data_IF_490186076000
#
_entry.id   IF_490186076000
#
_cell.length_a   1.000
_cell.length_b   1.000
_cell.length_c   1.000
_cell.angle_alpha   90.00
_cell.angle_beta   90.00
_cell.angle_gamma   90.00
#
_symmetry.space_group_name_H-M   'P 1'
#
loop_
_entity.id
_entity.type
_entity.pdbx_description
1 polymer ?
#
# COMPACT_ATOMS: atom_id res chain seq x y z
N UNK A 1 -0.81 -20.48 -55.59
CA UNK A 1 0.00 -19.82 -55.88
C UNK A 1 0.80 -20.19 -54.47
N UNK A 2 2.04 -20.22 -54.33
CA UNK A 2 2.65 -20.54 -53.66
C UNK A 2 3.52 -18.72 -53.07
N UNK A 3 3.21 -18.44 -52.07
CA UNK A 3 3.71 -17.45 -51.37
C UNK A 3 4.97 -16.58 -51.73
N UNK A 4 5.79 -15.64 -52.30
CA UNK A 4 6.82 -15.26 -52.95
C UNK A 4 7.79 -15.43 -51.75
N UNK A 5 9.01 -15.60 -52.32
CA UNK A 5 10.27 -16.11 -51.68
C UNK A 5 10.61 -14.76 -50.47
N UNK A 6 10.79 -14.99 -49.62
CA UNK A 6 10.72 -13.53 -48.50
C UNK A 6 12.61 -12.71 -48.85
N UNK A 7 12.88 -12.18 -49.59
CA UNK A 7 13.85 -11.44 -49.92
C UNK A 7 13.60 -10.00 -49.10
N UNK A 8 14.08 -10.13 -47.63
CA UNK A 8 14.20 -8.23 -46.81
C UNK A 8 14.32 -7.57 -47.44
N UNK A 9 14.11 -6.56 -47.32
CA UNK A 9 15.18 -5.00 -47.57
C UNK A 9 16.40 -5.05 -47.17
N UNK A 10 17.44 -4.74 -47.82
CA UNK A 10 18.70 -4.36 -47.79
C UNK A 10 18.57 -3.03 -46.70
N UNK A 11 19.81 -2.70 -45.81
CA UNK A 11 19.37 -1.96 -44.21
C UNK A 11 19.04 -0.02 -45.06
N UNK A 12 19.87 -0.07 -46.73
CA UNK A 12 19.51 0.92 -46.86
C UNK A 12 18.10 1.37 -47.57
N UNK A 13 17.64 0.45 -48.30
CA UNK A 13 15.91 0.74 -48.85
C UNK A 13 15.05 0.85 -47.85
N UNK A 14 15.54 -0.12 -46.19
CA UNK A 14 14.40 0.09 -45.07
C UNK A 14 14.97 1.35 -44.75
N UNK A 15 16.34 2.32 -44.43
CA UNK A 15 16.52 3.38 -44.23
C UNK A 15 15.48 4.48 -44.72
N UNK A 16 15.60 4.13 -46.22
CA UNK A 16 15.20 5.43 -46.93
C UNK A 16 13.47 5.16 -46.29
N UNK A 17 12.97 4.50 -46.47
CA UNK A 17 11.46 4.21 -46.45
C UNK A 17 11.24 4.30 -45.53
N UNK A 18 11.69 4.25 -44.13
CA UNK A 18 11.31 4.56 -43.20
C UNK A 18 11.46 6.06 -42.90
N UNK A 19 12.29 6.95 -43.53
CA UNK A 19 12.70 8.01 -43.78
C UNK A 19 11.33 9.01 -44.14
N UNK A 20 11.10 8.29 -45.53
CA UNK A 20 9.72 8.67 -45.82
C UNK A 20 8.65 8.89 -45.60
N UNK A 21 8.17 7.56 -44.87
CA UNK A 21 7.06 7.20 -43.78
C UNK A 21 7.22 8.25 -42.86
N UNK A 22 8.31 8.10 -41.96
CA UNK A 22 8.55 9.28 -41.17
C UNK A 22 7.55 10.78 -41.38
N UNK A 23 8.78 11.38 -42.17
CA UNK A 23 7.99 12.44 -42.86
C UNK A 23 7.12 12.83 -43.48
N UNK A 24 6.20 11.45 -43.95
CA UNK A 24 4.51 11.25 -44.22
C UNK A 24 3.90 11.80 -42.85
N UNK A 25 4.05 11.14 -42.04
CA UNK A 25 3.16 10.12 -40.95
C UNK A 25 3.59 11.63 -39.84
N UNK A 26 4.93 12.28 -39.74
CA UNK A 26 4.69 13.95 -39.05
C UNK A 26 4.01 14.93 -39.16
N UNK A 27 4.44 14.74 -40.51
CA UNK A 27 3.19 15.79 -41.57
C UNK A 27 1.85 15.88 -41.28
N UNK A 28 1.57 14.47 -41.17
CA UNK A 28 -0.15 14.56 -41.41
C UNK A 28 -0.63 14.58 -39.49
N UNK A 29 0.57 14.18 -38.48
CA UNK A 29 0.11 14.45 -37.42
C UNK A 29 0.13 15.86 -37.00
N UNK A 30 1.40 16.35 -37.67
CA UNK A 30 1.57 18.24 -37.26
C UNK A 30 0.11 19.20 -37.92
N UNK A 31 -0.43 18.58 -38.86
CA UNK A 31 -1.49 19.01 -39.70
C UNK A 31 -2.33 18.94 -38.87
N UNK A 32 -3.27 17.35 -38.17
CA UNK A 32 -3.82 17.00 -37.45
C UNK A 32 -3.63 17.88 -36.41
N UNK A 33 -2.76 18.20 -35.60
CA UNK A 33 -2.62 18.98 -34.44
C UNK A 33 -2.74 20.49 -34.21
N UNK A 34 -2.33 21.08 -35.79
CA UNK A 34 -2.89 22.43 -36.24
C UNK A 34 -4.22 22.42 -36.40
N UNK A 35 -5.14 21.71 -36.80
CA UNK A 35 -6.32 21.63 -36.96
C UNK A 35 -6.87 21.57 -35.79
N UNK A 36 -7.04 20.50 -35.04
CA UNK A 36 -7.66 20.07 -33.78
C UNK A 36 -7.21 19.54 -31.91
N UNK A 37 -5.92 20.88 -32.19
CA UNK A 37 -5.17 20.17 -30.91
C UNK A 37 -4.56 19.25 -30.95
N UNK A 38 -3.51 19.26 -29.83
CA UNK A 38 -2.68 17.66 -29.20
C UNK A 38 -3.58 16.87 -29.35
N UNK A 39 -5.28 17.23 -28.96
CA UNK A 39 -5.74 16.33 -28.42
C UNK A 39 -6.80 16.81 -27.36
N UNK A 40 -7.94 16.23 -27.01
CA UNK A 40 -9.03 16.49 -26.43
C UNK A 40 -8.36 16.78 -25.11
N UNK A 41 -9.45 17.71 -24.70
CA UNK A 41 -8.99 18.46 -23.23
C UNK A 41 -9.56 17.66 -22.24
N UNK A 42 -8.63 16.97 -21.11
CA UNK A 42 -8.89 15.86 -20.17
C UNK A 42 -8.72 16.58 -18.43
N UNK A 43 -9.42 16.23 -17.68
CA UNK A 43 -8.25 15.94 -16.56
C UNK A 43 -7.40 14.82 -15.75
N UNK A 44 -6.43 14.98 -15.57
CA UNK A 44 -5.67 14.36 -15.08
C UNK A 44 -7.33 12.63 -14.21
N UNK A 45 -6.56 11.74 -14.26
CA UNK A 45 -6.96 10.36 -13.44
C UNK A 45 -6.55 10.83 -11.94
N UNK A 46 -7.64 10.29 -11.06
CA UNK A 46 -7.64 10.72 -9.28
C UNK A 46 -5.87 9.89 -9.41
N UNK A 47 -5.15 8.71 -10.00
CA UNK A 47 -3.98 8.44 -9.65
C UNK A 47 -2.91 8.78 -10.23
N UNK A 48 -3.25 10.02 -11.72
CA UNK A 48 -2.42 10.71 -12.36
C UNK A 48 -1.88 11.95 -11.52
N UNK A 49 -3.06 12.09 -10.82
CA UNK A 49 -2.58 13.40 -9.98
C UNK A 49 -2.80 13.36 -8.96
N UNK A 50 -2.83 12.34 -8.08
CA UNK A 50 -2.07 11.98 -6.87
C UNK A 50 -0.39 11.93 -7.38
N UNK A 51 -0.27 11.27 -8.18
CA UNK A 51 1.34 11.27 -8.83
C UNK A 51 1.85 12.19 -9.05
N UNK A 52 1.46 13.04 -9.42
CA UNK A 52 1.88 14.58 -10.20
C UNK A 52 2.21 15.35 -8.99
N UNK A 53 1.32 15.44 -7.64
CA UNK A 53 1.53 16.16 -6.50
C UNK A 53 2.53 15.21 -5.49
N UNK A 54 2.65 13.73 -5.42
CA UNK A 54 3.90 13.42 -5.05
C UNK A 54 5.17 13.67 -6.10
N UNK A 55 5.40 14.08 -6.67
CA UNK A 55 6.62 14.32 -7.72
C UNK A 55 6.93 16.33 -7.24
N UNK A 56 5.76 16.71 -7.84
CA UNK A 56 5.69 18.11 -7.29
C UNK A 56 6.46 18.73 -5.81
N UNK A 57 5.34 18.31 -5.27
CA UNK A 57 5.88 18.38 -3.34
C UNK A 57 6.81 17.05 -3.09
N UNK A 58 7.78 16.90 -3.73
CA UNK A 58 8.41 15.62 -3.08
C UNK A 58 8.06 15.17 -2.25
N UNK A 59 6.47 14.32 -1.96
CA UNK A 59 5.76 13.54 -1.42
C UNK A 59 5.53 12.37 -1.26
N UNK A 60 6.62 11.46 -1.45
CA UNK A 60 6.54 10.15 -2.30
C UNK A 60 5.25 9.57 -1.85
N UNK A 61 4.84 9.21 -0.24
CA UNK A 61 4.17 8.65 0.14
C UNK A 61 2.38 9.60 0.20
N UNK A 62 2.48 10.46 -0.26
CA UNK A 62 1.22 11.00 -0.24
C UNK A 62 -0.10 10.07 -0.55
N UNK A 63 -0.90 9.92 -0.01
CA UNK A 63 -2.30 9.58 0.13
C UNK A 63 -3.24 10.46 -0.40
N UNK A 64 -3.87 10.74 -1.49
CA UNK A 64 -4.96 11.87 -1.69
C UNK A 64 -6.00 11.09 -2.82
N UNK A 65 -5.37 10.00 -3.15
CA UNK A 65 -6.38 9.53 -4.43
C UNK A 65 -7.96 9.37 -3.87
N UNK A 66 -7.92 8.54 -3.28
CA UNK A 66 -9.43 8.17 -3.16
C UNK A 66 -10.55 9.45 -1.74
N UNK A 67 -9.45 10.97 -1.99
CA UNK A 67 -10.26 11.93 -1.74
C UNK A 67 -11.24 12.65 -3.03
N UNK A 68 -10.61 12.00 -4.23
CA UNK A 68 -11.21 12.06 -5.78
C UNK A 68 -12.48 10.75 -5.74
N UNK A 69 -13.74 11.45 -6.18
CA UNK A 69 -14.15 10.44 -7.52
C UNK A 69 -13.73 9.70 -8.37
N UNK A 70 -14.40 8.51 -8.20
CA UNK A 70 -13.95 7.08 -9.07
C UNK A 70 -13.92 7.62 -10.34
N UNK A 71 -12.85 7.39 -11.37
CA UNK A 71 -12.97 7.50 -12.79
C UNK A 71 -14.09 6.77 -13.40
N UNK A 72 -14.16 7.60 -14.52
CA UNK A 72 -15.16 6.85 -15.50
C UNK A 72 -14.48 6.08 -16.08
N UNK A 73 -15.09 4.64 -16.60
CA UNK A 73 -14.11 3.98 -17.71
C UNK A 73 -15.07 3.70 -18.66
N UNK A 74 -14.32 3.91 -20.29
CA UNK A 74 -15.05 3.49 -21.24
C UNK A 74 -14.04 2.44 -21.99
N UNK A 75 -14.39 0.99 -22.78
CA UNK A 75 -13.56 0.45 -23.04
C UNK A 75 -12.68 -0.65 -22.62
N UNK A 76 -12.62 -0.47 -20.85
CA UNK A 76 -12.07 -0.75 -20.19
C UNK A 76 -10.60 0.02 -19.89
N UNK A 77 -10.69 1.43 -20.21
CA UNK A 77 -9.55 2.43 -20.41
C UNK A 77 -10.37 3.46 -19.47
N UNK A 78 -9.27 4.09 -18.17
CA UNK A 78 -9.71 4.65 -17.53
C UNK A 78 -8.89 6.34 -18.06
N UNK A 79 -8.68 6.88 -18.88
CA UNK A 79 -7.94 7.47 -19.45
C UNK A 79 -8.66 8.38 -20.94
N UNK A 80 -9.89 7.24 -21.02
CA UNK A 80 -10.69 8.51 -22.34
C UNK A 80 -11.09 9.26 -21.96
N UNK A 81 -10.81 10.90 -22.97
CA UNK A 81 -11.31 11.93 -22.59
C UNK A 81 -13.04 11.95 -22.83
N UNK A 82 -13.66 11.89 -23.45
CA UNK A 82 -15.09 11.61 -23.50
C UNK A 82 -15.61 11.48 -22.39
N UNK A 83 -14.58 10.67 -21.00
CA UNK A 83 -15.35 10.26 -19.57
C UNK A 83 -14.69 10.45 -18.67
N UNK A 84 -13.81 11.65 -19.00
CA UNK A 84 -12.92 12.82 -18.11
C UNK A 84 -13.40 13.85 -18.32
N UNK A 85 -14.61 14.46 -17.91
CA UNK A 85 -15.14 15.65 -17.60
C UNK A 85 -14.79 16.07 -16.43
N UNK A 86 -14.86 17.57 -16.10
CA UNK A 86 -14.79 17.88 -14.74
C UNK A 86 -16.00 18.26 -14.73
N UNK A 87 -16.96 17.99 -13.24
CA UNK A 87 -17.98 18.64 -12.50
C UNK A 87 -17.68 19.30 -11.68
N UNK A 88 -18.60 20.16 -11.08
CA UNK A 88 -18.54 20.86 -10.01
C UNK A 88 -17.95 19.84 -8.52
N UNK A 89 -18.06 18.84 -8.64
CA UNK A 89 -18.40 17.70 -7.39
C UNK A 89 -16.49 17.48 -7.79
N UNK A 90 -16.83 17.51 -8.64
CA UNK A 90 -14.69 16.97 -9.06
C UNK A 90 -13.84 17.96 -9.21
N UNK A 91 -14.39 18.98 -8.84
CA UNK A 91 -13.54 20.44 -9.01
C UNK A 91 -13.36 20.78 -7.57
N UNK A 92 -14.28 20.83 -6.81
CA UNK A 92 -14.60 20.92 -5.06
C UNK A 92 -13.38 19.78 -4.24
N UNK A 93 -13.38 18.20 -5.06
CA UNK A 93 -12.60 17.22 -4.72
C UNK A 93 -10.91 17.73 -4.75
N UNK A 94 -11.02 17.91 -5.77
CA UNK A 94 -9.54 18.24 -6.73
C UNK A 94 -9.04 19.12 -5.68
N UNK A 95 -9.96 20.39 -4.98
CA UNK A 95 -9.07 21.37 -4.39
C UNK A 95 -9.02 21.05 -3.23
N UNK A 96 -9.59 20.44 -2.28
CA UNK A 96 -9.73 19.51 -1.18
C UNK A 96 -8.74 18.79 -0.71
N UNK A 97 -8.41 17.65 -1.94
CA UNK A 97 -6.89 17.18 -2.52
C UNK A 97 -5.48 17.64 -2.22
N UNK A 98 -6.06 19.07 -3.12
CA UNK A 98 -4.39 19.99 -3.07
C UNK A 98 -4.23 20.79 -1.53
N UNK A 99 -5.54 20.76 -0.92
CA UNK A 99 -5.37 21.56 -0.06
C UNK A 99 -4.56 20.81 0.89
N UNK A 100 -5.03 19.32 0.86
CA UNK A 100 -4.32 18.15 1.88
C UNK A 100 -2.95 18.22 1.92
N UNK A 101 -2.61 17.91 0.57
CA UNK A 101 -1.61 17.46 0.04
C UNK A 101 -0.58 19.01 0.04
N UNK A 102 -1.17 19.81 0.02
CA UNK A 102 -0.13 21.67 0.63
C UNK A 102 0.16 21.03 2.08
N UNK A 103 -0.78 21.37 2.65
CA UNK A 103 -0.55 20.65 4.38
C UNK A 103 0.19 19.96 4.72
N UNK A 104 0.21 18.90 3.96
CA UNK A 104 1.82 17.65 4.24
C UNK A 104 3.08 18.27 3.60
N UNK A 105 3.32 18.81 2.21
CA UNK A 105 4.18 19.86 1.82
C UNK A 105 4.92 20.81 2.95
N UNK A 106 3.70 21.97 3.43
CA UNK A 106 4.65 22.81 4.47
C UNK A 106 4.98 22.60 5.61
N UNK A 107 6.07 22.69 5.63
CA UNK A 107 7.39 22.15 7.13
C UNK A 107 6.38 22.90 8.77
N UNK A 108 5.98 21.65 9.70
CA UNK A 108 5.72 22.06 10.63
C UNK A 108 6.18 23.00 11.53
N UNK A 109 7.79 23.37 11.16
CA UNK A 109 8.45 24.49 12.10
C UNK A 109 10.34 24.54 11.44
N UNK A 110 11.03 25.36 12.05
CA UNK A 110 12.70 25.93 11.31
C UNK A 110 13.46 24.35 11.82
N UNK A 111 12.77 23.53 12.75
CA UNK A 111 13.69 22.42 13.35
C UNK A 111 12.79 21.15 13.01
N UNK A 112 13.85 20.58 12.32
CA UNK A 112 13.59 18.95 11.89
C UNK A 112 13.55 18.10 13.94
N UNK A 113 12.08 17.15 13.06
CA UNK A 113 11.76 16.73 14.59
C UNK A 113 12.74 15.06 14.41
N UNK A 114 13.03 14.95 16.48
CA UNK A 114 14.06 14.45 16.51
C UNK A 114 13.67 12.64 16.22
N UNK A 115 14.41 11.93 15.52
CA UNK A 115 14.14 10.62 15.35
C UNK A 115 13.84 9.57 16.24
N UNK A 116 12.95 9.33 16.64
CA UNK A 116 12.92 8.14 17.81
C UNK A 116 12.63 7.02 17.28
N UNK A 117 13.07 5.68 17.66
CA UNK A 117 12.71 4.71 17.45
C UNK A 117 12.50 3.91 18.37
N UNK A 118 11.69 2.50 18.36
CA UNK A 118 10.97 2.03 19.36
C UNK A 118 10.81 0.86 18.87
N UNK A 119 11.69 -0.11 19.82
CA UNK A 119 11.47 -1.83 19.66
C UNK A 119 10.47 -2.21 20.49
N UNK A 120 9.48 -2.99 19.64
CA UNK A 120 8.28 -3.60 20.51
C UNK A 120 8.39 -5.20 20.35
N UNK A 121 8.58 -5.63 21.57
CA UNK A 121 8.18 -7.34 21.51
C UNK A 121 6.95 -7.38 21.54
N UNK A 122 6.41 -8.69 20.81
CA UNK A 122 5.63 -9.34 21.09
C UNK A 122 4.29 -9.08 22.17
N UNK A 123 4.63 -9.08 23.17
CA UNK A 123 4.13 -9.05 24.13
C UNK A 123 3.25 -7.84 24.58
N UNK A 124 3.81 -6.37 23.94
CA UNK A 124 4.16 -4.95 23.91
C UNK A 124 2.80 -5.07 22.74
N UNK A 125 2.73 -5.56 21.66
CA UNK A 125 2.36 -5.81 20.72
C UNK A 125 0.52 -6.00 20.77
N UNK A 126 0.59 -7.01 21.40
CA UNK A 126 -0.99 -7.74 21.49
C UNK A 126 -1.23 -7.76 22.95
N UNK A 127 -2.46 -7.30 23.43
CA UNK A 127 -2.63 -7.42 24.48
C UNK A 127 -3.42 -8.24 24.90
N UNK A 128 -3.90 -9.08 24.52
CA UNK A 128 -4.20 -10.31 25.01
C UNK A 128 -3.47 -11.75 25.15
N UNK A 129 -3.85 -12.65 25.87
CA UNK A 129 -2.78 -13.94 25.61
C UNK A 129 -3.92 -14.71 24.74
N UNK A 130 -5.21 -14.87 24.50
CA UNK A 130 -5.87 -15.65 23.50
C UNK A 130 -6.76 -14.70 22.82
N UNK A 131 -7.52 -15.14 21.48
CA UNK A 131 -8.84 -14.61 21.05
C UNK A 131 -9.89 -15.61 20.51
N UNK A 132 -11.09 -15.19 19.89
CA UNK A 132 -12.04 -16.15 19.39
C UNK A 132 -11.36 -17.22 18.63
N UNK A 133 -11.45 -18.59 19.02
CA UNK A 133 -10.66 -19.80 18.75
C UNK A 133 -9.67 -20.28 19.66
N UNK A 134 -9.52 -19.65 20.84
CA UNK A 134 -8.88 -20.27 21.67
C UNK A 134 -7.55 -20.15 21.91
N UNK A 135 -6.66 -21.18 22.17
CA UNK A 135 -4.83 -21.40 22.15
C UNK A 135 -4.69 -21.85 20.88
N UNK A 136 -5.83 -22.24 20.02
CA UNK A 136 -5.30 -22.44 18.50
C UNK A 136 -5.49 -21.90 17.53
N UNK A 137 -5.54 -20.12 18.27
CA UNK A 137 -5.72 -19.29 17.61
C UNK A 137 -4.79 -18.50 17.22
N UNK A 138 -4.24 -18.33 18.82
CA UNK A 138 -3.32 -17.62 18.65
C UNK A 138 -2.57 -17.78 20.48
N UNK A 139 -1.13 -17.95 20.66
CA UNK A 139 -0.22 -17.70 21.75
C UNK A 139 0.95 -17.08 21.66
N UNK A 140 1.62 -16.62 22.69
CA UNK A 140 3.05 -16.52 22.96
C UNK A 140 3.72 -17.68 22.92
N UNK A 141 4.80 -17.67 22.27
CA UNK A 141 5.78 -18.73 22.24
C UNK A 141 7.26 -18.46 22.38
N UNK A 142 8.17 -19.13 22.90
CA UNK A 142 9.87 -18.78 23.11
C UNK A 142 10.57 -20.38 22.63
N UNK A 143 11.66 -20.33 21.93
CA UNK A 143 12.22 -21.59 21.39
C UNK A 143 11.44 -22.57 20.38
N UNK A 144 10.19 -21.93 19.88
CA UNK A 144 9.23 -22.75 19.43
C UNK A 144 8.45 -23.67 19.80
N UNK A 145 8.30 -23.09 21.29
CA UNK A 145 7.43 -23.46 22.36
C UNK A 145 6.26 -22.93 22.52
N UNK A 146 4.99 -23.51 22.92
CA UNK A 146 4.10 -22.60 23.66
C UNK A 146 4.05 -21.79 25.13
N UNK A 147 4.38 -20.78 25.49
CA UNK A 147 4.54 -19.94 26.84
C UNK A 147 2.78 -19.83 27.33
N UNK A 148 2.40 -20.85 28.40
CA UNK A 148 1.30 -20.65 28.80
C UNK A 148 0.84 -19.16 29.77
N UNK A 149 1.33 -18.21 29.05
CA UNK A 149 0.53 -16.85 29.82
C UNK A 149 -1.01 -16.74 30.21
N UNK A 150 -1.26 -16.12 30.69
CA UNK A 150 -2.89 -15.76 30.84
C UNK A 150 -2.78 -13.90 30.73
N UNK A 151 -3.88 -13.38 31.19
CA UNK A 151 -4.33 -11.98 31.31
C UNK A 151 -3.20 -11.40 32.21
N UNK A 152 -3.40 -12.22 33.26
CA UNK A 152 -2.60 -11.29 34.41
C UNK A 152 -1.32 -11.22 34.41
N UNK A 153 -0.74 -12.49 33.82
CA UNK A 153 0.89 -12.54 33.57
C UNK A 153 1.40 -11.48 32.74
N UNK A 154 0.35 -11.02 31.24
CA UNK A 154 0.72 -9.74 30.61
C UNK A 154 0.33 -8.63 31.27
N UNK A 155 -0.37 -8.79 32.48
CA UNK A 155 -0.72 -7.24 33.07
C UNK A 155 0.52 -7.12 33.71
N UNK A 156 0.95 -7.96 34.12
CA UNK A 156 2.08 -8.13 35.46
C UNK A 156 3.21 -7.86 34.48
N UNK A 157 3.62 -7.98 33.48
CA UNK A 157 4.54 -7.69 33.24
C UNK A 157 4.91 -6.20 32.19
N UNK A 158 3.84 -5.55 32.05
CA UNK A 158 3.84 -4.25 31.83
C UNK A 158 3.70 -3.51 32.58
N UNK A 159 3.21 -4.26 33.80
CA UNK A 159 3.28 -2.90 35.16
C UNK A 159 4.46 -3.00 35.31
N UNK A 160 5.61 -3.90 35.10
CA UNK A 160 6.89 -4.42 35.95
C UNK A 160 7.90 -3.39 34.68
N UNK A 161 7.31 -3.54 33.65
CA UNK A 161 8.29 -3.37 31.91
C UNK A 161 9.83 -4.27 31.99
N UNK A 162 8.82 -6.01 32.31
CA UNK A 162 9.47 -7.20 32.50
C UNK A 162 9.32 -7.73 30.49
N UNK A 163 9.64 -7.32 29.83
CA UNK A 163 9.68 -8.06 28.35
C UNK A 163 10.39 -8.89 28.05
N UNK A 164 10.32 -9.80 27.40
CA UNK A 164 11.34 -11.06 26.88
C UNK A 164 12.03 -10.47 25.38
N UNK A 165 12.99 -9.92 24.67
CA UNK A 165 12.73 -9.44 23.65
C UNK A 165 12.65 -10.90 22.73
N UNK A 166 12.63 -12.31 22.76
CA UNK A 166 13.08 -12.92 22.38
C UNK A 166 11.48 -13.60 21.98
N UNK A 167 10.29 -13.37 22.68
CA UNK A 167 9.33 -13.69 22.96
C UNK A 167 8.48 -13.48 21.70
N UNK A 168 7.96 -14.60 20.94
CA UNK A 168 6.46 -14.43 19.71
C UNK A 168 5.60 -14.48 20.38
N UNK A 169 4.49 -13.64 19.04
CA UNK A 169 3.48 -14.35 19.15
C UNK A 169 2.92 -15.38 18.19
N UNK A 170 2.58 -16.41 18.28
CA UNK A 170 1.81 -17.54 17.01
C UNK A 170 0.61 -17.14 17.11
N UNK A 171 0.63 -16.78 15.58
CA UNK A 171 -0.80 -16.17 15.24
C UNK A 171 -1.21 -17.38 13.73
N UNK A 172 -2.50 -17.53 14.13
CA UNK A 172 -3.21 -18.90 13.12
C UNK A 172 -4.39 -18.86 12.40
N UNK A 173 -5.12 -19.07 11.35
CA UNK A 173 -6.07 -18.73 10.35
C UNK A 173 -7.15 -19.29 11.91
N UNK A 174 -8.08 -18.22 11.96
CA UNK A 174 -9.41 -18.62 12.74
C UNK A 174 -10.38 -17.56 12.66
N UNK A 175 -11.62 -17.83 13.59
CA UNK A 175 -12.55 -16.86 13.07
C UNK A 175 -12.89 -15.44 13.54
N UNK A 176 -12.44 -15.47 14.01
CA UNK A 176 -11.65 -13.64 15.19
C UNK A 176 -11.04 -13.22 13.73
N UNK A 177 -10.29 -13.46 12.23
CA UNK A 177 -9.42 -12.74 11.29
C UNK A 177 -10.08 -11.62 10.89
N UNK A 178 -9.67 -10.65 10.73
CA UNK A 178 -7.97 -10.10 10.79
C UNK A 178 -7.64 -9.83 12.60
N UNK A 179 -6.62 -10.17 12.90
CA UNK A 179 -6.09 -9.75 13.86
C UNK A 179 -5.62 -8.66 13.65
N UNK A 180 -6.01 -8.11 15.51
CA UNK A 180 -5.32 -6.71 16.05
C UNK A 180 -4.27 -6.50 16.70
N UNK A 181 -3.16 -5.83 16.53
CA UNK A 181 -2.27 -5.34 17.29
C UNK A 181 -2.51 -4.40 17.99
N UNK A 182 -2.43 -3.91 19.20
CA UNK A 182 -2.93 -2.70 19.82
C UNK A 182 -1.24 -2.42 20.63
N UNK A 183 -0.18 -1.53 19.93
CA UNK A 183 0.81 -1.02 20.91
C UNK A 183 0.52 -0.84 22.49
N UNK A 184 1.03 -1.01 23.14
CA UNK A 184 1.34 -0.40 24.48
C UNK A 184 1.72 0.63 24.67
N UNK A 185 2.82 1.22 24.35
CA UNK A 185 3.61 2.37 24.32
C UNK A 185 4.21 3.09 23.43
N UNK A 186 3.56 2.77 22.16
CA UNK A 186 3.42 3.27 20.83
C UNK A 186 2.26 3.80 20.28
N UNK A 187 1.88 4.92 20.35
CA UNK A 187 0.48 6.20 19.85
C UNK A 187 1.53 6.66 18.67
N UNK A 188 1.17 7.29 17.61
CA UNK A 188 1.48 8.15 16.81
C UNK A 188 0.95 9.52 17.16
N UNK A 189 1.19 10.16 17.44
CA UNK A 189 1.31 11.68 18.26
C UNK A 189 1.31 12.95 17.52
N UNK A 190 2.08 12.77 16.52
CA UNK A 190 2.32 13.61 15.46
C UNK A 190 2.30 12.79 14.05
N UNK A 191 1.09 13.73 12.84
CA UNK A 191 1.37 13.47 11.73
C UNK A 191 2.58 13.63 11.09
N UNK A 192 2.96 12.23 10.19
CA UNK A 192 4.20 12.25 9.45
C UNK A 192 3.90 10.56 8.86
N UNK A 193 5.50 10.49 8.22
CA UNK A 193 5.58 8.91 7.82
C UNK A 193 6.32 7.96 8.98
N UNK A 194 5.87 7.05 9.33
CA UNK A 194 6.45 6.29 10.35
C UNK A 194 7.15 4.89 9.26
N UNK A 195 8.33 4.32 9.63
CA UNK A 195 8.58 3.19 9.56
C UNK A 195 8.40 2.33 10.00
N UNK A 196 7.81 1.30 9.93
CA UNK A 196 7.57 -0.10 10.84
C UNK A 196 8.16 -1.00 10.34
N UNK A 197 8.59 -1.88 10.73
CA UNK A 197 9.26 -3.06 10.59
C UNK A 197 8.52 -4.77 11.14
N UNK A 198 8.47 -5.40 10.61
CA UNK A 198 8.06 -6.87 11.35
C UNK A 198 9.37 -7.97 11.15
N UNK A 199 9.70 -8.86 12.47
CA UNK A 199 9.84 -10.08 11.88
C UNK A 199 8.90 -10.76 12.34
N UNK A 200 9.27 -11.80 10.91
CA UNK A 200 8.27 -12.83 11.35
C UNK A 200 8.58 -14.33 10.19
N UNK A 201 8.29 -15.29 10.66
CA UNK A 201 8.36 -17.13 10.05
C UNK A 201 6.98 -17.46 10.12
N UNK A 202 7.15 -18.28 8.42
CA UNK A 202 5.82 -19.51 8.52
C UNK A 202 6.02 -20.32 9.57
N UNK A 203 5.06 -20.75 10.45
CA UNK A 203 5.07 -21.97 11.06
C UNK A 203 3.70 -22.86 10.88
N UNK A 204 4.32 -24.15 10.71
CA UNK A 204 3.01 -24.68 11.79
C UNK A 204 2.80 -25.75 12.85
N UNK A 205 1.47 -25.56 13.57
CA UNK A 205 1.19 -25.54 15.17
C UNK A 205 1.32 -27.14 15.33
N UNK A 206 1.83 -27.36 16.29
CA UNK A 206 1.57 -29.30 16.31
C UNK A 206 0.63 -29.17 17.51
N UNK A 207 0.28 -30.65 17.62
CA UNK A 207 -1.00 -30.81 18.89
C UNK A 207 -0.50 -30.56 20.19
N UNK A 208 0.85 -30.46 20.42
CA UNK A 208 1.92 -29.77 21.83
C UNK A 208 1.33 -28.70 21.98
N UNK A 209 1.41 -27.84 21.18
CA UNK A 209 1.36 -26.49 21.04
C UNK A 209 3.14 -26.08 20.33
N UNK A 210 4.18 -26.88 20.23
CA UNK A 210 5.18 -26.49 19.48
C UNK A 210 5.15 -25.99 18.35
N UNK A 211 5.87 -25.51 18.03
CA UNK A 211 6.19 -25.09 16.40
C UNK A 211 7.02 -25.52 15.62
N UNK A 212 6.68 -25.78 14.29
CA UNK A 212 7.83 -26.26 13.42
C UNK A 212 7.69 -25.37 12.17
N UNK A 213 8.63 -25.15 11.61
CA UNK A 213 8.98 -24.44 9.87
C UNK A 213 7.88 -25.13 9.41
N UNK A 214 6.78 -23.32 8.37
CA UNK A 214 6.63 -24.22 7.59
C UNK A 214 6.53 -24.58 6.35
N UNK A 215 5.60 -25.30 5.40
CA UNK A 215 6.45 -26.34 4.68
C UNK A 215 6.65 -25.24 3.34
N UNK A 216 5.63 -24.13 3.26
CA UNK A 216 5.54 -23.70 2.27
C UNK A 216 5.26 -21.83 3.28
N UNK A 217 5.78 -21.24 2.45
CA UNK A 217 5.76 -19.64 2.64
C UNK A 217 4.38 -19.45 2.65
N UNK A 218 3.79 -18.34 4.02
CA UNK A 218 2.82 -17.84 4.04
C UNK A 218 2.64 -16.27 3.43
N UNK A 219 1.10 -15.85 3.02
CA UNK A 219 1.25 -14.55 2.52
C UNK A 219 0.64 -13.65 3.83
N UNK A 220 1.65 -12.77 4.26
CA UNK A 220 1.30 -12.22 5.35
C UNK A 220 0.98 -10.69 4.93
N UNK A 221 -0.50 -10.20 4.89
CA UNK A 221 -0.99 -8.82 4.45
C UNK A 221 -1.14 -7.66 5.55
N UNK A 222 -0.25 -7.10 5.20
CA UNK A 222 -0.45 -5.79 6.23
C UNK A 222 -1.42 -4.67 6.21
N UNK A 223 -2.76 -4.26 7.01
CA UNK A 223 -3.75 -3.72 6.94
C UNK A 223 -3.43 -2.25 7.70
N UNK A 224 -3.48 -1.27 6.65
CA UNK A 224 -3.50 0.08 7.67
C UNK A 224 -4.91 0.48 8.14
N UNK A 225 -5.74 0.80 8.59
CA UNK A 225 -6.77 0.92 9.27
C UNK A 225 -6.76 2.81 8.66
N UNK A 226 -7.98 3.36 8.27
CA UNK A 226 -8.60 4.65 8.12
C UNK A 226 -8.55 5.01 9.79
N UNK A 227 -8.26 6.07 10.22
CA UNK A 227 -9.22 6.21 11.89
C UNK A 227 -10.67 6.05 11.69
N UNK A 228 -11.28 5.20 11.86
CA UNK A 228 -13.20 5.03 11.90
C UNK A 228 -13.11 4.62 13.26
N UNK A 229 -14.81 4.90 13.79
CA UNK A 229 -15.63 4.74 14.82
C UNK A 229 -15.35 3.41 15.57
N UNK A 230 -16.01 3.07 16.69
CA UNK A 230 -15.95 1.85 17.43
C UNK A 230 -16.63 0.52 16.83
N UNK A 231 -17.16 0.73 15.91
CA UNK A 231 -17.98 0.00 15.06
C UNK A 231 -17.79 -0.54 13.60
N UNK A 232 -16.65 -0.28 13.05
CA UNK A 232 -16.26 -0.72 11.10
C UNK A 232 -15.34 -2.18 10.47
N UNK A 233 -15.81 -3.01 10.48
CA UNK A 233 -14.66 -3.88 9.29
C UNK A 233 -14.86 -3.67 8.47
N UNK A 234 -15.02 -2.21 7.96
CA UNK A 234 -15.03 -1.86 6.73
C UNK A 234 -14.57 -1.16 5.36
N UNK A 235 -12.96 -0.29 6.44
CA UNK A 235 -12.24 0.60 5.83
C UNK A 235 -10.55 0.53 5.87
N UNK A 236 -10.38 -1.14 5.71
CA UNK A 236 -9.45 -1.74 6.03
C UNK A 236 -8.25 -1.76 4.63
N UNK A 237 -7.53 -1.12 4.46
CA UNK A 237 -6.83 -0.89 3.28
C UNK A 237 -5.22 -1.92 2.92
N UNK A 238 -5.09 -2.85 2.06
CA UNK A 238 -3.93 -2.93 2.32
C UNK A 238 -2.99 -2.19 1.79
N UNK A 239 -1.56 -2.72 2.79
CA UNK A 239 -0.53 -1.46 2.59
C UNK A 239 -0.30 -1.57 1.24
N UNK A 240 -0.69 -2.54 0.13
CA UNK A 240 0.65 -3.21 -0.81
C UNK A 240 1.11 -4.13 -1.24
N UNK A 241 1.89 -4.11 0.38
CA UNK A 241 3.17 -5.33 0.57
C UNK A 241 2.61 -6.82 1.17
N UNK A 242 2.42 -7.58 0.04
CA UNK A 242 1.95 -9.18 0.92
C UNK A 242 3.18 -9.65 1.44
N UNK A 243 4.23 -9.79 2.11
CA UNK A 243 5.01 -10.13 2.41
C UNK A 243 4.80 -11.84 2.39
N UNK A 244 5.76 -12.47 1.52
CA UNK A 244 6.36 -13.90 1.56
C UNK A 244 7.12 -14.41 2.62
N UNK A 245 6.69 -15.18 3.96
CA UNK A 245 7.36 -15.36 5.19
C UNK A 245 7.22 -16.67 5.26
#
# INVERSE_FOLDING_TARGET
EMPPDRKDLSQADRALLLKKLSQSLQAADAAQVALHGRGPLRRLTRDEFEQNLRDMLALPHLDIRDLLPQDREQQHCNKVAEVLDMSRIQLDAYLEAADQALRQAVASGMQPRTREQHHLPATRMFQTAETFGGREAMFYAKDSQMVPLSGGDLARMRKENRHDPEMELAIFRSASWPYYGYPDVFKAREAGAYRIRFSARAVRQLRDFSLRPAWDSIPMNFRARKQSGADVSGDVRVTGETFDI
#
